data_IF_983060282481
#
_entry.id   IF_983060282481
#
_cell.length_a   1.000
_cell.length_b   1.000
_cell.length_c   1.000
_cell.angle_alpha   90.00
_cell.angle_beta   90.00
_cell.angle_gamma   90.00
#
_symmetry.space_group_name_H-M   'P 1'
#
loop_
_entity.id
_entity.type
_entity.pdbx_description
1 polymer ?
#
# COMPACT_ATOMS: atom_id res chain seq x y z
N UNK A 1 0.85 28.37 86.64
CA UNK A 1 1.82 27.14 86.60
C UNK A 1 1.46 25.98 85.50
N UNK A 2 1.82 26.02 84.45
CA UNK A 2 1.94 24.34 83.76
C UNK A 2 2.91 24.98 82.72
N UNK A 3 4.47 24.08 82.90
CA UNK A 3 5.18 23.54 81.85
C UNK A 3 4.69 22.65 80.88
N UNK A 4 4.61 22.36 79.61
CA UNK A 4 4.96 21.60 78.93
C UNK A 4 5.64 21.66 77.65
N UNK A 5 6.92 21.47 77.76
CA UNK A 5 8.27 21.70 76.38
C UNK A 5 7.60 20.60 75.76
N UNK A 6 7.30 20.46 74.77
CA UNK A 6 7.44 19.77 73.40
C UNK A 6 8.96 19.65 72.63
N UNK A 7 9.64 18.67 72.45
CA UNK A 7 10.99 18.57 71.34
C UNK A 7 10.59 18.88 70.30
N UNK A 8 11.74 19.05 69.69
CA UNK A 8 12.04 19.19 68.28
C UNK A 8 12.62 17.47 67.87
N UNK A 9 11.62 17.51 66.89
CA UNK A 9 12.11 16.44 65.79
C UNK A 9 12.41 16.43 64.59
N UNK A 10 13.91 16.92 63.97
CA UNK A 10 14.45 17.16 62.86
C UNK A 10 13.94 15.54 61.83
N UNK A 11 13.11 15.65 60.70
CA UNK A 11 13.18 14.59 60.38
C UNK A 11 13.56 15.16 58.55
N UNK A 12 15.14 14.47 58.42
CA UNK A 12 15.38 14.52 57.01
C UNK A 12 14.96 13.52 56.28
N UNK A 13 14.96 14.22 54.67
CA UNK A 13 14.55 13.26 53.49
C UNK A 13 14.27 12.34 53.19
N UNK A 14 13.48 12.09 52.59
CA UNK A 14 13.55 11.44 51.37
C UNK A 14 12.36 11.47 50.15
N UNK A 15 12.27 12.00 49.08
CA UNK A 15 11.55 11.67 48.11
C UNK A 15 11.30 10.64 47.67
N UNK A 16 10.30 10.28 47.45
CA UNK A 16 10.51 8.31 46.48
C UNK A 16 8.98 8.92 45.23
N UNK A 17 9.58 9.03 44.57
CA UNK A 17 8.83 9.15 43.32
C UNK A 17 8.13 8.09 42.96
N UNK A 18 6.61 7.81 42.63
CA UNK A 18 5.84 6.62 41.64
C UNK A 18 6.40 6.43 40.51
N UNK A 19 6.56 5.06 40.11
CA UNK A 19 6.80 5.01 38.48
C UNK A 19 6.32 3.91 38.45
N UNK A 20 5.08 4.48 37.51
CA UNK A 20 4.20 3.78 36.50
C UNK A 20 4.73 3.06 35.58
N UNK A 21 5.44 1.84 35.31
CA UNK A 21 5.95 0.97 34.18
C UNK A 21 4.64 0.97 33.28
N UNK A 22 3.74 1.65 32.02
CA UNK A 22 3.05 1.20 31.52
C UNK A 22 4.19 0.57 30.29
N UNK A 23 4.28 -0.51 30.23
CA UNK A 23 4.38 -1.32 29.03
C UNK A 23 3.10 -1.56 27.81
N UNK A 24 4.01 -0.57 27.14
CA UNK A 24 2.93 -0.75 25.37
C UNK A 24 3.06 -1.72 24.99
N UNK A 25 2.93 -2.65 24.58
CA UNK A 25 2.98 -3.59 23.67
C UNK A 25 2.80 -3.73 22.17
N UNK A 26 3.79 -2.88 21.70
CA UNK A 26 3.14 -2.71 19.82
C UNK A 26 3.36 -4.11 18.93
N UNK A 27 2.27 -4.05 18.58
CA UNK A 27 2.71 -5.14 17.10
C UNK A 27 3.44 -5.13 16.26
N UNK A 28 4.95 -5.53 16.51
CA UNK A 28 5.83 -5.78 15.56
C UNK A 28 5.13 -7.07 14.44
N UNK A 29 4.59 -6.99 13.72
CA UNK A 29 4.15 -7.99 12.58
C UNK A 29 4.55 -7.20 11.13
N UNK A 30 5.80 -7.34 10.02
CA UNK A 30 5.96 -6.32 9.07
C UNK A 30 4.64 -6.92 7.80
N UNK A 31 3.40 -6.05 7.91
CA UNK A 31 2.67 -6.05 7.47
C UNK A 31 3.08 -5.24 5.45
N UNK A 32 4.31 -5.95 5.57
CA UNK A 32 5.10 -5.21 4.01
C UNK A 32 4.29 -5.54 2.67
N UNK A 33 3.81 -6.22 2.87
CA UNK A 33 2.67 -6.67 1.68
C UNK A 33 1.52 -6.05 1.34
N UNK A 34 1.23 -5.44 0.24
CA UNK A 34 0.03 -5.11 -0.46
C UNK A 34 -0.84 -6.02 -0.99
N UNK A 35 -2.51 -5.97 -0.56
CA UNK A 35 -3.27 -6.88 -1.22
C UNK A 35 -3.42 -6.87 -2.45
N UNK A 36 -2.52 -6.96 -3.37
CA UNK A 36 -3.06 -6.80 -4.72
C UNK A 36 -3.95 -7.70 -5.21
N UNK A 37 -5.15 -7.11 -6.30
CA UNK A 37 -6.13 -7.85 -6.52
C UNK A 37 -5.76 -8.92 -7.54
N UNK A 38 -6.43 -10.07 -7.40
CA UNK A 38 -6.24 -11.20 -8.36
C UNK A 38 -6.64 -10.89 -9.59
N UNK A 39 -6.68 -11.65 -10.63
CA UNK A 39 -6.87 -11.78 -12.28
C UNK A 39 -8.89 -11.65 -11.78
N UNK A 40 -9.64 -10.51 -12.35
CA UNK A 40 -11.03 -10.77 -12.11
C UNK A 40 -11.51 -11.51 -12.90
N UNK A 41 -12.34 -12.35 -13.22
CA UNK A 41 -13.08 -12.78 -14.26
C UNK A 41 -13.62 -11.53 -15.06
N UNK A 42 -13.65 -11.46 -16.18
CA UNK A 42 -13.43 -10.78 -17.39
C UNK A 42 -15.37 -10.89 -16.83
N UNK A 43 -16.02 -9.55 -17.44
CA UNK A 43 -17.16 -9.27 -17.61
C UNK A 43 -18.26 -10.16 -18.90
N UNK A 44 -17.16 -10.44 -19.91
CA UNK A 44 -17.13 -11.02 -21.12
C UNK A 44 -16.10 -12.27 -21.21
N UNK A 45 -16.42 -13.20 -20.33
CA UNK A 45 -15.53 -14.63 -20.63
C UNK A 45 -15.10 -14.65 -21.56
N UNK A 46 -13.99 -14.14 -22.12
CA UNK A 46 -12.70 -15.16 -22.58
C UNK A 46 -12.42 -13.97 -23.95
N UNK A 47 -12.46 -12.39 -23.86
CA UNK A 47 -11.98 -11.26 -24.38
C UNK A 47 -10.56 -11.45 -24.44
N UNK A 48 -9.81 -10.61 -23.21
CA UNK A 48 -9.05 -10.94 -22.83
C UNK A 48 -8.23 -12.07 -22.19
N UNK A 49 -7.13 -12.80 -23.47
CA UNK A 49 -6.49 -13.88 -23.71
C UNK A 49 -4.86 -14.16 -22.81
N UNK A 50 -4.83 -13.04 -22.11
CA UNK A 50 -3.54 -12.55 -21.51
C UNK A 50 -3.22 -13.86 -20.72
N UNK A 51 -1.97 -14.24 -20.54
CA UNK A 51 -1.50 -15.24 -19.39
C UNK A 51 -0.26 -14.78 -18.37
N UNK A 52 -0.32 -15.03 -17.42
CA UNK A 52 0.22 -14.67 -16.24
C UNK A 52 1.65 -14.36 -16.64
N UNK A 53 2.48 -14.52 -17.08
CA UNK A 53 3.72 -13.84 -17.49
C UNK A 53 3.13 -13.16 -18.51
N UNK A 54 2.66 -12.85 -19.47
CA UNK A 54 2.27 -11.25 -20.33
C UNK A 54 1.27 -10.07 -19.62
N UNK A 55 0.93 -10.26 -18.60
CA UNK A 55 0.52 -9.95 -17.00
C UNK A 55 1.74 -8.94 -16.91
N UNK A 56 2.19 -10.01 -16.29
CA UNK A 56 3.75 -9.77 -15.25
C UNK A 56 4.76 -8.77 -16.52
N UNK A 57 4.90 -9.20 -17.92
CA UNK A 57 5.68 -8.36 -18.47
C UNK A 57 5.47 -7.21 -18.48
N UNK A 58 3.89 -7.12 -19.05
CA UNK A 58 3.23 -5.39 -19.16
C UNK A 58 3.19 -4.42 -17.56
N UNK A 59 2.95 -5.51 -16.20
CA UNK A 59 3.24 -4.96 -15.17
C UNK A 59 4.50 -4.12 -14.57
N UNK A 60 5.40 -4.72 -15.41
CA UNK A 60 7.40 -4.72 -15.33
C UNK A 60 7.36 -2.92 -15.94
N UNK A 61 6.83 -3.35 -17.21
CA UNK A 61 6.82 -2.04 -18.47
C UNK A 61 6.05 -0.92 -17.80
N UNK A 62 5.23 -0.85 -16.78
CA UNK A 62 4.06 0.19 -16.49
C UNK A 62 4.86 0.37 -15.24
N UNK A 63 5.46 -0.18 -14.72
CA UNK A 63 6.52 0.42 -13.41
C UNK A 63 7.92 0.94 -13.56
N UNK A 64 8.05 0.76 -14.55
CA UNK A 64 10.06 1.11 -15.50
C UNK A 64 10.20 2.90 -15.35
N UNK A 65 9.28 3.89 -15.19
CA UNK A 65 9.35 5.03 -15.23
C UNK A 65 8.31 6.08 -16.15
N UNK A 66 8.04 6.08 -17.66
CA UNK A 66 7.22 6.54 -18.08
C UNK A 66 5.86 6.40 -17.79
N UNK A 67 5.15 6.26 -16.67
CA UNK A 67 3.93 5.64 -16.46
C UNK A 67 3.13 6.29 -17.41
N UNK A 68 2.79 7.84 -17.95
CA UNK A 68 2.08 8.19 -19.11
C UNK A 68 2.01 7.64 -19.91
N UNK A 69 2.93 7.32 -20.85
CA UNK A 69 2.92 6.71 -22.37
C UNK A 69 3.26 4.97 -22.21
N UNK A 70 3.45 4.41 -21.19
CA UNK A 70 2.94 2.99 -20.89
C UNK A 70 1.76 2.68 -20.71
N UNK A 71 0.80 3.45 -20.10
CA UNK A 71 -0.39 3.24 -19.88
C UNK A 71 -1.07 3.37 -21.62
N UNK A 72 -0.79 4.22 -21.93
CA UNK A 72 -1.65 4.65 -23.67
C UNK A 72 -0.79 3.48 -24.41
N UNK A 73 0.39 3.12 -24.65
CA UNK A 73 0.74 2.46 -24.97
C UNK A 73 0.41 0.58 -25.07
N UNK A 74 0.08 0.48 -23.67
CA UNK A 74 -0.46 -1.05 -23.32
C UNK A 74 -2.12 -1.12 -23.45
N UNK A 75 -2.87 0.70 -23.44
CA UNK A 75 -4.31 0.13 -24.01
C UNK A 75 -4.36 0.05 -25.40
N UNK A 76 -3.77 1.44 -26.21
CA UNK A 76 -3.44 0.88 -27.75
C UNK A 76 -3.17 -0.55 -28.18
N UNK A 77 -2.08 -1.21 -27.29
CA UNK A 77 -1.71 -2.62 -27.90
C UNK A 77 -2.92 -3.71 -27.00
N UNK A 78 -3.67 -3.40 -26.88
CA UNK A 78 -5.02 -4.27 -25.89
C UNK A 78 -6.66 -4.14 -26.58
N UNK A 79 -6.34 -2.63 -27.39
CA UNK A 79 -7.52 -2.33 -28.31
C UNK A 79 -7.47 -2.64 -29.73
N UNK A 80 -5.56 -3.15 -30.11
CA UNK A 80 -5.79 -3.44 -31.36
C UNK A 80 -5.48 -5.30 -31.28
N UNK A 81 -5.28 -5.91 -30.59
CA UNK A 81 -5.30 -7.18 -30.27
C UNK A 81 -6.90 -7.68 -29.56
N UNK A 82 -7.42 -6.92 -29.36
CA UNK A 82 -8.90 -7.29 -28.93
C UNK A 82 -9.99 -6.24 -29.19
N UNK A 83 -10.35 -6.31 -30.50
CA UNK A 83 -11.54 -5.47 -30.73
C UNK A 83 -12.96 -6.09 -30.11
N UNK A 84 -13.06 -4.33 -29.23
CA UNK A 84 -14.64 -4.94 -28.55
C UNK A 84 -14.06 -4.74 -27.45
N UNK A 85 -12.64 -4.47 -26.63
CA UNK A 85 -12.42 -4.60 -25.27
C UNK A 85 -13.22 -3.59 -24.87
N UNK A 86 -13.75 -3.72 -23.23
CA UNK A 86 -14.79 -2.47 -22.83
C UNK A 86 -13.66 -1.94 -21.82
N UNK A 87 -13.66 -0.61 -21.85
CA UNK A 87 -12.76 0.09 -20.90
C UNK A 87 -12.46 -0.22 -19.67
N UNK A 88 -13.93 -0.57 -19.30
CA UNK A 88 -13.49 -1.35 -17.36
C UNK A 88 -12.62 -2.70 -17.70
N UNK A 89 -12.74 -3.67 -18.69
CA UNK A 89 -11.52 -4.81 -18.89
C UNK A 89 -10.18 -4.02 -18.97
N UNK A 90 -9.80 -3.39 -19.88
CA UNK A 90 -8.86 -2.64 -19.93
C UNK A 90 -7.95 -1.56 -18.46
N UNK A 91 -9.20 -1.40 -18.02
CA UNK A 91 -8.86 -0.51 -16.24
C UNK A 91 -8.15 -1.39 -15.81
N UNK A 92 -9.48 -2.97 -15.75
CA UNK A 92 -9.20 -4.10 -14.60
C UNK A 92 -7.77 -4.91 -14.85
N UNK A 93 -7.55 -5.24 -16.34
CA UNK A 93 -6.28 -5.80 -16.64
C UNK A 93 -4.61 -4.92 -15.98
N UNK A 94 -5.09 -3.59 -16.43
CA UNK A 94 -3.59 -2.64 -16.29
C UNK A 94 -3.53 -2.43 -14.58
N UNK A 95 -4.62 -2.25 -13.89
CA UNK A 95 -4.54 -2.39 -12.44
C UNK A 95 -3.90 -3.69 -11.86
N UNK A 96 -4.54 -4.90 -12.27
CA UNK A 96 -3.95 -6.18 -11.92
C UNK A 96 -2.57 -6.71 -12.35
N UNK A 97 -2.32 -5.90 -13.68
CA UNK A 97 -0.75 -6.23 -14.05
C UNK A 97 0.07 -5.51 -12.99
N UNK A 98 -0.22 -4.32 -12.50
CA UNK A 98 0.67 -3.06 -12.22
C UNK A 98 1.07 -3.46 -10.94
N UNK A 99 0.36 -3.95 -10.20
CA UNK A 99 0.07 -3.60 -8.40
C UNK A 99 1.42 -4.98 -8.05
N UNK A 100 1.45 -6.10 -8.46
CA UNK A 100 2.24 -7.10 -8.57
C UNK A 100 3.77 -6.70 -8.62
N UNK A 101 4.11 -5.73 -9.72
CA UNK A 101 5.68 -5.32 -9.86
C UNK A 101 5.59 -3.77 -8.62
N UNK A 102 4.94 -3.36 -8.14
CA UNK A 102 5.22 -2.36 -7.12
C UNK A 102 5.19 -3.42 -5.85
N UNK A 103 4.51 -4.47 -5.46
CA UNK A 103 4.35 -4.94 -4.48
C UNK A 103 5.73 -5.74 -4.01
N UNK A 104 6.89 -6.20 -5.43
CA UNK A 104 8.03 -6.78 -5.43
C UNK A 104 8.68 -5.84 -5.37
N UNK A 105 8.53 -4.26 -5.59
CA UNK A 105 9.52 -3.46 -5.29
C UNK A 105 10.12 -2.71 -3.52
N UNK A 106 10.70 -3.93 -3.26
CA UNK A 106 12.03 -3.92 -2.09
C UNK A 106 12.21 -2.64 -1.47
N UNK A 107 12.44 -1.61 -2.41
CA UNK A 107 12.58 -0.26 -2.08
C UNK A 107 12.13 0.73 -1.86
N UNK A 108 10.23 0.41 -1.56
CA UNK A 108 9.02 0.88 -1.44
C UNK A 108 8.64 0.45 0.00
N UNK A 109 8.43 1.41 0.85
CA UNK A 109 7.75 1.25 2.37
C UNK A 109 6.32 1.18 1.45
N UNK A 110 5.51 0.28 2.42
CA UNK A 110 3.93 -0.11 2.30
C UNK A 110 3.07 1.17 2.30
N UNK A 111 3.54 2.38 2.07
CA UNK A 111 2.54 3.69 2.40
C UNK A 111 3.00 3.91 1.08
N UNK A 112 4.00 4.01 0.23
CA UNK A 112 4.63 4.15 -0.63
C UNK A 112 4.45 3.43 -2.16
N UNK A 113 4.17 1.95 -1.51
CA UNK A 113 3.71 1.05 -2.96
C UNK A 113 2.10 1.16 -2.38
N UNK A 114 1.25 1.67 -1.64
CA UNK A 114 0.15 1.83 -1.52
C UNK A 114 -0.33 3.32 -2.65
N UNK A 115 0.38 4.32 -2.56
CA UNK A 115 0.40 5.80 -2.78
C UNK A 115 0.31 5.66 -4.64
N UNK A 116 1.37 4.82 -4.91
CA UNK A 116 2.00 4.21 -6.01
C UNK A 116 0.71 3.68 -6.90
N UNK A 117 0.24 2.75 -6.20
CA UNK A 117 -1.02 1.54 -7.19
C UNK A 117 -2.07 2.78 -7.22
N UNK A 118 -2.38 3.69 -5.55
CA UNK A 118 -4.23 4.66 -5.59
C UNK A 118 -3.35 5.89 -7.14
N UNK A 119 -2.19 6.47 -7.35
CA UNK A 119 -1.71 7.17 -8.36
C UNK A 119 -1.80 6.41 -9.83
N UNK A 120 -1.75 5.76 -9.98
CA UNK A 120 -1.43 5.06 -11.51
C UNK A 120 -3.28 4.49 -11.65
N UNK A 121 -3.90 4.01 -10.37
CA UNK A 121 -5.23 3.44 -11.09
C UNK A 121 -5.87 5.00 -11.23
N UNK A 122 -5.85 6.22 -10.53
CA UNK A 122 -6.17 7.34 -11.16
C UNK A 122 -5.61 7.67 -12.17
N UNK A 123 -4.50 7.20 -13.02
CA UNK A 123 -4.25 7.83 -14.17
C UNK A 123 -4.58 6.99 -15.07
N UNK A 124 -4.91 5.89 -15.02
CA UNK A 124 -5.21 4.72 -16.20
C UNK A 124 -6.96 5.13 -16.58
N UNK A 125 -7.69 5.29 -15.11
CA UNK A 125 -9.56 5.91 -15.35
C UNK A 125 -9.21 7.05 -16.02
N UNK A 126 -8.06 8.08 -16.27
CA UNK A 126 -8.29 9.46 -16.88
C UNK A 126 -7.95 8.86 -18.58
N UNK A 127 -7.40 8.15 -18.64
CA UNK A 127 -6.63 7.71 -19.91
C UNK A 127 -7.32 6.79 -20.62
N UNK A 128 -8.00 5.99 -19.90
CA UNK A 128 -8.97 4.70 -20.33
C UNK A 128 -10.30 4.58 -20.95
N UNK A 129 -10.72 5.98 -20.24
CA UNK A 129 -12.36 6.82 -20.21
C UNK A 129 -12.34 8.33 -21.01
#
# INVERSE_FOLDING_TARGET
MLRLTAGRLRSSLAAATLVVSAAMVAPTGPALALDCPAAQPLAKPGILKETPAQMAAVGKQLASGDMYNAIASATADLRVRYPGVESAEVVNYLVTAYCPAVNANTKLSEAQKRTAVDSFASQVMRQVY
#
